data_IF_621274056102
#
_entry.id   IF_621274056102
#
_cell.length_a   1.000
_cell.length_b   1.000
_cell.length_c   1.000
_cell.angle_alpha   90.00
_cell.angle_beta   90.00
_cell.angle_gamma   90.00
#
_symmetry.space_group_name_H-M   'P 1'
#
loop_
_entity.id
_entity.type
_entity.pdbx_description
1 polymer ?
#
# COMPACT_ATOMS: atom_id res chain seq x y z
N UNK A 1 -7.16 14.34 -21.78
CA UNK A 1 -6.03 14.73 -21.10
C UNK A 1 -6.12 14.52 -19.57
N UNK A 2 -6.88 15.36 -18.88
CA UNK A 2 -6.52 15.31 -17.47
C UNK A 2 -7.29 14.34 -16.81
N UNK A 3 -8.42 13.61 -17.25
CA UNK A 3 -8.77 12.03 -17.04
C UNK A 3 -7.62 11.37 -17.09
N UNK A 4 -6.69 11.08 -17.92
CA UNK A 4 -5.55 9.91 -18.18
C UNK A 4 -4.71 10.10 -16.65
N UNK A 5 -4.15 11.31 -16.85
CA UNK A 5 -3.60 11.64 -15.21
C UNK A 5 -4.13 11.31 -14.01
N UNK A 6 -5.09 11.53 -14.04
CA UNK A 6 -6.17 11.15 -12.58
C UNK A 6 -5.88 10.31 -12.49
N UNK A 7 -6.49 9.29 -13.17
CA UNK A 7 -6.53 7.53 -13.83
C UNK A 7 -5.13 7.14 -13.21
N UNK A 8 -4.32 7.92 -14.00
CA UNK A 8 -2.68 7.00 -13.98
C UNK A 8 -2.25 7.21 -11.80
N UNK A 9 -2.58 8.57 -11.54
CA UNK A 9 -2.24 8.69 -10.34
C UNK A 9 -3.08 8.07 -9.74
N UNK A 10 -4.42 7.72 -9.37
CA UNK A 10 -4.60 6.54 -8.72
C UNK A 10 -4.42 5.14 -9.07
N UNK A 11 -3.95 4.72 -10.15
CA UNK A 11 -3.53 3.41 -10.07
C UNK A 11 -2.12 3.39 -9.73
N UNK A 12 -1.39 4.34 -9.58
CA UNK A 12 -0.34 4.51 -8.50
C UNK A 12 -0.21 4.24 -7.50
N UNK A 13 -1.47 5.00 -6.97
CA UNK A 13 -1.70 5.38 -5.47
C UNK A 13 -1.52 3.36 -4.76
N UNK A 14 -2.76 2.97 -5.37
CA UNK A 14 -3.53 1.76 -5.14
C UNK A 14 -2.46 1.11 -5.20
N UNK A 15 -1.15 0.96 -6.67
CA UNK A 15 -0.79 0.36 -6.71
C UNK A 15 0.97 0.47 -5.29
N UNK A 16 1.15 1.34 -4.84
CA UNK A 16 1.85 1.41 -3.83
C UNK A 16 1.12 0.86 -2.60
N UNK A 17 0.17 1.31 -2.21
CA UNK A 17 -0.52 0.80 -0.77
C UNK A 17 -0.81 -0.73 -1.40
N UNK A 18 -1.02 -1.82 -2.63
CA UNK A 18 -1.13 -3.28 -2.46
C UNK A 18 0.81 -3.51 -2.09
N UNK A 19 1.79 -3.13 -3.26
CA UNK A 19 2.50 -3.64 -3.13
C UNK A 19 3.32 -3.69 -1.93
N UNK A 20 2.81 -2.67 -0.61
CA UNK A 20 3.90 -2.74 0.32
C UNK A 20 3.01 -3.76 1.49
N UNK A 21 1.87 -3.67 1.68
CA UNK A 21 1.37 -5.21 2.07
C UNK A 21 2.17 -6.19 2.59
N UNK A 22 2.63 -7.16 1.51
CA UNK A 22 3.62 -8.79 2.22
C UNK A 22 4.40 -7.87 2.53
N UNK A 23 5.41 -7.35 2.33
CA UNK A 23 6.25 -6.93 2.61
C UNK A 23 6.33 -6.09 4.15
N UNK A 24 5.59 -5.55 4.42
CA UNK A 24 5.00 -4.83 5.96
C UNK A 24 4.76 -5.65 6.52
N UNK A 25 3.99 -6.86 6.57
CA UNK A 25 3.67 -7.79 7.15
C UNK A 25 4.70 -8.73 7.34
N UNK A 26 5.60 -8.94 6.87
CA UNK A 26 7.09 -9.63 6.92
C UNK A 26 8.16 -9.46 7.80
N UNK A 27 8.22 -7.87 7.94
CA UNK A 27 8.92 -7.35 9.10
C UNK A 27 7.93 -7.22 10.33
N UNK A 28 7.12 -6.62 10.34
CA UNK A 28 6.15 -6.42 11.23
C UNK A 28 6.11 -8.00 11.95
N UNK A 29 5.94 -9.05 11.52
CA UNK A 29 5.99 -10.62 11.91
C UNK A 29 7.70 -11.19 12.11
N UNK A 30 8.45 -10.60 12.29
CA UNK A 30 10.08 -11.07 11.38
C UNK A 30 10.64 -12.05 12.41
N UNK A 31 10.04 -11.25 13.68
CA UNK A 31 10.64 -12.16 15.40
C UNK A 31 9.59 -12.84 16.04
N UNK A 32 7.76 -12.26 15.28
CA UNK A 32 7.36 -13.23 16.10
C UNK A 32 5.37 -13.10 15.49
N UNK A 33 4.88 -13.95 15.96
CA UNK A 33 3.61 -13.02 15.40
C UNK A 33 3.17 -11.96 16.72
N UNK A 34 2.14 -10.66 16.26
CA UNK A 34 2.15 -10.13 16.73
C UNK A 34 0.57 -9.51 17.04
N UNK A 35 0.14 -10.06 16.25
CA UNK A 35 -1.86 -9.53 15.75
C UNK A 35 -2.24 -8.15 14.75
N UNK A 36 -2.89 -8.58 14.61
CA UNK A 36 -3.56 -7.80 13.46
C UNK A 36 -3.33 -5.85 13.57
N UNK A 37 -3.34 -5.67 14.87
CA UNK A 37 -3.29 -4.00 15.09
C UNK A 37 -1.65 -3.76 14.45
N UNK A 38 -1.24 -3.93 14.91
CA UNK A 38 0.35 -4.37 14.63
C UNK A 38 1.11 -4.42 13.16
N UNK A 39 0.32 -5.63 12.23
CA UNK A 39 0.65 -5.60 11.02
C UNK A 39 -0.55 -4.48 9.84
N UNK A 40 -1.76 -4.10 10.55
CA UNK A 40 -2.39 -2.90 10.16
C UNK A 40 -1.64 -1.77 10.25
N UNK A 41 -0.59 -1.59 11.62
CA UNK A 41 0.22 -0.18 11.59
C UNK A 41 1.27 -0.26 10.72
N UNK A 42 2.37 -1.59 10.86
CA UNK A 42 3.19 -1.48 9.79
C UNK A 42 2.84 -1.06 8.44
N UNK A 43 1.73 -2.09 7.89
CA UNK A 43 1.23 -1.71 6.44
C UNK A 43 0.59 -0.53 5.92
N UNK A 44 0.53 0.49 6.70
CA UNK A 44 -0.52 1.45 6.60
C UNK A 44 0.85 2.84 6.90
N UNK A 45 1.92 2.44 7.94
CA UNK A 45 3.61 2.87 7.89
C UNK A 45 4.16 2.97 6.54
N UNK A 46 4.22 1.82 6.62
CA UNK A 46 4.69 1.49 4.94
C UNK A 46 3.84 2.91 3.66
N UNK A 47 2.54 2.13 3.55
CA UNK A 47 1.69 3.20 2.74
C UNK A 47 2.11 4.41 2.71
N UNK A 48 2.54 5.43 3.85
CA UNK A 48 2.28 6.80 4.27
C UNK A 48 3.99 7.68 3.50
N UNK A 49 4.80 6.40 3.80
CA UNK A 49 5.69 6.85 3.28
C UNK A 49 6.06 6.49 1.78
N UNK A 50 5.12 5.95 1.37
CA UNK A 50 5.53 5.77 -0.06
C UNK A 50 4.25 6.86 -0.64
N UNK A 51 3.48 7.33 0.07
CA UNK A 51 2.62 8.67 0.06
C UNK A 51 2.70 10.13 -0.02
N UNK A 52 4.06 9.84 0.13
CA UNK A 52 4.91 11.26 -0.04
C UNK A 52 5.62 11.35 -0.97
N UNK A 53 6.28 10.27 -2.13
CA UNK A 53 6.62 10.07 -3.24
C UNK A 53 5.68 10.84 -4.24
N UNK A 54 4.17 9.70 -4.14
CA UNK A 54 3.11 10.17 -4.38
C UNK A 54 2.53 11.40 -4.47
N UNK A 55 2.79 12.06 -3.47
CA UNK A 55 2.34 13.40 -3.14
C UNK A 55 3.22 14.58 -3.82
N UNK A 56 4.36 14.48 -4.19
CA UNK A 56 5.82 14.94 -4.95
C UNK A 56 5.29 14.55 -6.70
N UNK A 57 5.28 13.29 -7.09
CA UNK A 57 4.77 13.09 -8.09
C UNK A 57 3.19 13.93 -8.69
N UNK A 58 2.36 14.20 -7.39
CA UNK A 58 0.78 14.91 -8.18
C UNK A 58 1.16 15.84 -8.16
N UNK A 59 2.46 16.95 -7.12
CA UNK A 59 2.54 18.30 -7.46
C UNK A 59 3.60 18.76 -8.97
N UNK A 60 4.04 17.92 -8.93
CA UNK A 60 4.59 18.29 -10.37
C UNK A 60 3.80 17.33 -11.48
N UNK A 61 2.77 17.57 -11.36
CA UNK A 61 1.51 17.26 -12.37
C UNK A 61 0.17 17.87 -11.95
N UNK A 62 0.50 19.04 -11.21
CA UNK A 62 -0.64 19.98 -10.69
C UNK A 62 -1.39 20.45 -11.77
N UNK A 63 -1.04 20.41 -13.35
CA UNK A 63 -1.79 21.01 -14.21
C UNK A 63 -2.84 20.46 -14.85
N UNK A 64 -2.44 19.20 -14.87
CA UNK A 64 -3.29 18.15 -15.20
C UNK A 64 -3.85 16.95 -14.67
N UNK A 65 -3.80 17.28 -13.01
CA UNK A 65 -4.68 16.80 -11.86
C UNK A 65 -5.48 17.84 -11.53
N UNK A 66 -4.95 18.87 -11.42
CA UNK A 66 -5.83 19.75 -10.58
C UNK A 66 -6.15 20.45 -9.65
N UNK A 67 -6.05 21.34 -8.71
CA UNK A 67 -6.39 21.96 -7.36
C UNK A 67 -7.06 20.94 -6.63
N UNK A 68 -8.51 20.87 -7.00
CA UNK A 68 -9.62 20.05 -6.34
C UNK A 68 -8.99 18.64 -6.33
N UNK A 69 -8.83 18.08 -6.91
CA UNK A 69 -7.79 16.54 -6.85
C UNK A 69 -7.03 16.51 -6.01
N UNK A 70 -5.74 17.46 -6.34
CA UNK A 70 -4.50 17.63 -4.96
C UNK A 70 -5.19 17.81 -3.88
N UNK A 71 -5.96 18.45 -3.80
CA UNK A 71 -6.62 18.78 -2.42
C UNK A 71 -7.32 17.73 -1.53
N UNK A 72 -8.41 17.07 -2.28
CA UNK A 72 -9.08 15.73 -1.80
C UNK A 72 -7.68 14.92 -1.95
N UNK A 73 -6.79 14.64 -2.05
CA UNK A 73 -5.42 14.13 -1.89
C UNK A 73 -4.72 14.21 -0.50
N UNK A 74 -4.52 15.31 -0.56
CA UNK A 74 -3.61 16.29 0.61
C UNK A 74 -4.76 16.11 1.74
N UNK A 75 -6.23 15.94 1.72
CA UNK A 75 -7.23 15.12 2.89
C UNK A 75 -6.68 14.08 2.96
N UNK A 76 -6.55 12.94 2.35
CA UNK A 76 -6.73 11.58 2.37
C UNK A 76 -5.46 11.44 3.00
N UNK A 77 -4.10 12.08 2.52
CA UNK A 77 -2.86 11.81 3.61
C UNK A 77 -3.03 12.40 5.02
N UNK A 78 -3.55 13.28 4.87
CA UNK A 78 -3.18 13.88 6.74
C UNK A 78 -4.58 13.14 7.41
N UNK A 79 -5.35 12.78 7.11
CA UNK A 79 -6.41 11.41 7.68
C UNK A 79 -5.60 10.33 7.87
N UNK A 80 -5.21 9.93 6.95
CA UNK A 80 -4.15 8.37 6.68
C UNK A 80 -3.02 9.12 8.20
N UNK A 81 -2.26 9.52 8.20
CA UNK A 81 -1.40 10.10 8.70
C UNK A 81 -1.82 10.23 9.96
N UNK A 82 -2.66 10.78 10.62
CA UNK A 82 -3.44 11.15 11.86
C UNK A 82 -3.76 9.63 12.45
N UNK A 83 -4.35 9.21 11.45
CA UNK A 83 -5.23 7.23 12.15
C UNK A 83 -3.68 6.50 12.12
N UNK A 84 -3.17 6.39 11.53
CA UNK A 84 -1.34 5.25 11.06
C UNK A 84 -0.73 6.23 12.23
N UNK A 85 -0.89 7.51 12.90
CA UNK A 85 0.30 7.80 14.12
C UNK A 85 -0.77 7.24 15.43
N UNK A 86 -1.76 7.49 15.73
CA UNK A 86 -2.80 6.91 16.44
C UNK A 86 -2.68 5.52 17.05
N UNK A 87 -2.79 4.64 15.64
CA UNK A 87 -2.52 3.17 15.53
C UNK A 87 -1.22 2.94 16.11
N UNK A 88 -0.40 3.39 15.68
CA UNK A 88 1.29 3.41 15.96
C UNK A 88 1.08 3.64 17.84
N UNK A 89 0.89 4.77 18.38
CA UNK A 89 0.73 5.04 19.89
C UNK A 89 0.41 3.63 20.39
N UNK A 90 -1.08 3.17 19.77
CA UNK A 90 -1.89 1.94 20.50
C UNK A 90 -0.77 0.68 20.32
N UNK A 91 0.36 0.52 19.47
CA UNK A 91 0.39 -0.97 19.15
C UNK A 91 2.28 -0.69 19.61
N UNK A 92 2.63 0.74 19.99
CA UNK A 92 4.26 1.04 20.07
C UNK A 92 4.01 1.57 21.78
N UNK A 93 3.49 2.29 21.84
CA UNK A 93 3.08 2.76 23.32
C UNK A 93 3.37 2.55 24.42
N UNK A 94 3.49 1.20 24.40
CA UNK A 94 3.80 0.30 25.93
C UNK A 94 5.08 0.14 26.03
N UNK A 95 5.89 0.16 24.45
CA UNK A 95 7.70 -0.16 23.97
C UNK A 95 8.25 1.26 24.01
N UNK A 96 7.69 2.06 23.82
CA UNK A 96 7.90 3.51 23.55
C UNK A 96 7.00 4.25 23.68
N UNK A 97 7.05 5.01 24.97
CA UNK A 97 5.70 6.16 25.13
C UNK A 97 6.10 7.30 24.59
N UNK A 98 7.48 7.74 24.02
CA UNK A 98 7.72 9.29 23.92
C UNK A 98 7.94 8.68 22.30
N UNK A 99 7.47 8.22 21.19
CA UNK A 99 7.49 8.61 19.77
C UNK A 99 7.29 10.01 19.56
N UNK A 100 8.10 10.70 19.15
CA UNK A 100 7.75 12.12 18.67
C UNK A 100 7.16 12.13 17.60
N UNK A 101 6.20 12.81 16.78
CA UNK A 101 5.66 13.13 15.47
C UNK A 101 6.79 12.98 14.52
N UNK A 102 7.90 13.50 14.82
CA UNK A 102 8.73 13.85 13.87
C UNK A 102 9.85 12.20 13.60
N UNK A 103 9.60 11.48 14.94
CA UNK A 103 10.67 9.88 14.51
C UNK A 103 9.08 9.05 13.89
N UNK A 104 7.91 9.74 14.42
CA UNK A 104 7.21 8.70 13.36
C UNK A 104 7.14 9.09 11.90
N UNK A 105 7.78 10.36 11.65
CA UNK A 105 7.45 10.49 9.95
C UNK A 105 8.96 10.08 8.97
N UNK A 106 9.77 9.56 10.34
CA UNK A 106 11.49 9.52 9.61
C UNK A 106 11.00 7.29 9.51
N UNK A 107 9.90 7.02 10.62
CA UNK A 107 9.71 5.20 11.19
C UNK A 107 8.89 4.94 9.76
N UNK A 108 8.09 5.92 9.00
CA UNK A 108 7.30 5.46 7.96
C UNK A 108 8.06 5.21 6.46
N UNK A 109 9.15 6.59 6.69
CA UNK A 109 10.13 6.32 5.47
C UNK A 109 10.52 4.95 5.50
N UNK A 110 11.40 4.33 6.58
CA UNK A 110 11.78 3.18 6.66
C UNK A 110 10.95 2.22 6.78
N UNK A 111 10.07 1.85 7.19
CA UNK A 111 8.60 0.73 6.88
C UNK A 111 8.58 0.86 5.47
N UNK A 112 8.59 1.80 4.62
CA UNK A 112 8.24 2.19 3.03
C UNK A 112 9.14 1.66 2.51
N UNK A 113 10.55 1.63 2.89
CA UNK A 113 11.88 1.02 2.33
C UNK A 113 11.85 -0.69 2.82
N UNK A 114 11.73 -0.93 4.14
CA UNK A 114 11.86 -2.15 4.40
C UNK A 114 10.55 -3.40 3.62
N UNK A 115 9.24 -2.51 3.78
CA UNK A 115 8.39 -3.05 3.16
C UNK A 115 8.17 -2.92 1.19
N UNK A 116 9.19 -2.57 0.55
CA UNK A 116 9.85 -2.26 -0.62
C UNK A 116 10.55 -3.84 -0.98
N UNK A 117 11.95 -3.50 -0.25
CA UNK A 117 12.43 -4.57 0.05
C UNK A 117 12.22 -6.12 0.27
N UNK A 118 11.30 -6.18 1.55
CA UNK A 118 10.83 -7.85 1.36
C UNK A 118 9.38 -8.06 0.97
N UNK A 119 8.92 -7.00 -0.39
CA UNK A 119 7.71 -7.35 -0.50
C UNK A 119 7.98 -8.57 -1.36
N UNK A 120 8.79 -8.84 -2.52
CA UNK A 120 9.45 -10.41 -3.04
C UNK A 120 9.47 -11.45 -2.45
N UNK A 121 10.41 -11.24 -1.53
CA UNK A 121 10.79 -12.84 -0.30
C UNK A 121 9.22 -13.14 0.61
N UNK A 122 8.31 -11.98 0.56
CA UNK A 122 7.11 -12.12 1.82
C UNK A 122 5.79 -13.25 0.22
N UNK A 123 6.11 -12.00 -0.65
CA UNK A 123 5.48 -13.25 -1.80
C UNK A 123 5.62 -14.96 -1.45
N UNK A 124 6.54 -15.19 -1.72
CA UNK A 124 7.31 -16.65 -1.76
C UNK A 124 7.20 -17.24 -0.22
N UNK A 125 7.46 -16.62 1.08
CA UNK A 125 7.22 -17.05 2.17
C UNK A 125 6.21 -16.07 3.15
N UNK A 126 4.90 -16.51 3.18
CA UNK A 126 3.60 -15.55 3.34
C UNK A 126 3.47 -15.55 4.66
N UNK A 127 3.47 -14.06 5.67
CA UNK A 127 3.71 -13.98 6.82
C UNK A 127 2.46 -13.72 7.12
N UNK A 128 1.68 -14.29 7.00
CA UNK A 128 -0.10 -14.31 7.09
C UNK A 128 -0.52 -15.13 8.44
N UNK A 129 -1.13 -14.62 9.40
CA UNK A 129 -1.95 -15.66 10.59
C UNK A 129 -3.55 -15.18 10.42
N UNK A 130 -4.15 -16.40 11.04
CA UNK A 130 -5.57 -16.03 10.94
C UNK A 130 -6.09 -15.10 11.27
N UNK A 131 -5.67 -14.23 11.96
CA UNK A 131 -6.21 -12.79 12.31
C UNK A 131 -5.83 -11.21 11.21
N UNK A 132 -5.42 -12.23 10.33
CA UNK A 132 -5.15 -11.01 8.70
C UNK A 132 -5.57 -11.16 7.49
N UNK A 133 -7.20 -11.93 8.37
CA UNK A 133 -8.09 -12.34 7.32
C UNK A 133 -8.64 -10.95 6.44
N UNK A 134 -8.97 -10.21 7.95
CA UNK A 134 -9.51 -8.34 7.15
C UNK A 134 -8.16 -7.71 6.48
N UNK A 135 -7.05 -7.95 6.34
CA UNK A 135 -5.87 -7.10 5.50
C UNK A 135 -6.12 -8.02 4.18
N UNK A 136 -6.08 -9.41 4.21
CA UNK A 136 -6.40 -9.81 2.84
C UNK A 136 -7.31 -10.03 2.39
N UNK A 137 -8.54 -9.24 2.67
CA UNK A 137 -9.84 -9.07 2.13
C UNK A 137 -9.54 -7.25 1.54
N UNK A 138 -9.17 -6.33 2.26
CA UNK A 138 -8.74 -4.98 1.83
C UNK A 138 -7.91 -5.53 0.44
N UNK A 139 -6.92 -6.29 0.68
CA UNK A 139 -5.80 -6.47 -0.44
C UNK A 139 -6.63 -7.12 -1.65
N UNK A 140 -7.86 -7.96 -2.24
CA UNK A 140 -9.04 -8.17 -2.61
C UNK A 140 -9.67 -7.34 -2.86
N UNK A 141 -10.05 -6.34 -2.21
CA UNK A 141 -10.53 -5.16 -3.01
C UNK A 141 -9.70 -3.91 -3.66
N UNK A 142 -8.81 -3.92 -3.04
CA UNK A 142 -7.50 -2.90 -3.31
C UNK A 142 -7.02 -3.76 -5.11
N UNK A 143 -6.94 -5.51 -4.91
CA UNK A 143 -7.18 -5.70 -6.62
C UNK A 143 -8.03 -5.69 -7.13
N UNK A 144 -9.21 -5.55 -6.75
CA UNK A 144 -10.48 -5.37 -7.80
C UNK A 144 -10.01 -3.69 -8.41
N UNK A 145 -10.07 -2.56 -7.45
CA UNK A 145 -10.22 -1.67 -7.58
C UNK A 145 -8.84 -0.84 -8.96
N UNK A 146 -8.09 -1.61 -8.68
CA UNK A 146 -6.38 -1.62 -9.17
C UNK A 146 -6.78 -2.10 -10.72
N UNK A 147 -7.67 -3.15 -11.05
CA UNK A 147 -7.83 -3.76 -11.99
C UNK A 147 -8.99 -2.83 -13.09
N UNK A 148 -9.88 -2.12 -12.16
CA UNK A 148 -11.13 -1.38 -12.72
C UNK A 148 -10.11 -0.13 -13.19
N UNK A 149 -9.33 0.55 -12.46
CA UNK A 149 -8.35 1.60 -13.18
C UNK A 149 -7.83 1.25 -13.91
N UNK A 150 -7.10 -0.27 -14.30
CA UNK A 150 -6.17 -0.11 -15.36
C UNK A 150 -7.44 -0.29 -16.60
N UNK A 151 -8.37 -1.16 -16.62
CA UNK A 151 -9.32 -0.91 -17.84
C UNK A 151 -9.85 0.29 -18.03
N UNK A 152 -10.25 1.11 -17.65
CA UNK A 152 -9.81 2.60 -18.15
C UNK A 152 -8.97 2.98 -18.42
N UNK A 153 -8.05 3.28 -17.92
CA UNK A 153 -6.44 3.48 -18.53
C UNK A 153 -6.24 2.69 -20.23
N UNK A 154 -6.51 2.01 -19.95
CA UNK A 154 -6.37 0.68 -21.61
C UNK A 154 -7.10 1.79 -22.59
N UNK A 155 -7.99 2.76 -21.68
CA UNK A 155 -9.18 3.20 -23.42
C UNK A 155 -8.18 4.75 -23.38
N UNK A 156 -7.29 4.90 -23.09
CA UNK A 156 -6.22 6.28 -23.61
C UNK A 156 -4.67 5.74 -23.79
N UNK A 157 -4.34 4.54 -24.17
CA UNK A 157 -3.24 4.13 -24.58
C UNK A 157 -2.98 3.45 -25.30
N UNK A 158 -1.85 3.78 -26.40
CA UNK A 158 -0.98 2.59 -27.51
C UNK A 158 -0.18 1.42 -26.49
N UNK A 159 -0.10 0.57 -27.38
CA UNK A 159 0.17 -0.74 -27.16
C UNK A 159 1.66 -0.89 -26.46
N UNK A 160 2.25 0.20 -26.69
CA UNK A 160 3.41 0.03 -25.94
C UNK A 160 3.81 0.19 -23.78
N UNK A 161 2.85 1.03 -23.74
CA UNK A 161 2.84 0.94 -22.40
C UNK A 161 1.77 0.06 -21.57
N UNK A 162 0.83 -1.04 -22.64
CA UNK A 162 0.71 -1.54 -22.59
C UNK A 162 1.30 -2.95 -21.44
N UNK A 163 2.08 -2.95 -22.21
CA UNK A 163 3.46 -4.31 -21.69
C UNK A 163 3.80 -3.68 -20.18
N UNK A 164 3.60 -2.62 -19.75
CA UNK A 164 4.16 -2.32 -18.34
C UNK A 164 2.96 -2.56 -17.25
N UNK A 165 1.73 -1.95 -17.71
CA UNK A 165 1.07 -2.27 -17.25
C UNK A 165 0.70 -3.95 -17.14
N UNK A 166 0.60 -4.87 -18.14
CA UNK A 166 0.65 -6.09 -18.02
C UNK A 166 1.86 -6.63 -17.26
N UNK A 167 2.91 -6.69 -16.99
CA UNK A 167 3.38 -6.77 -16.28
C UNK A 167 3.60 -6.76 -14.64
N UNK A 168 2.64 -5.21 -14.59
CA UNK A 168 2.31 -4.93 -13.36
C UNK A 168 0.86 -5.79 -12.82
N UNK A 169 -0.05 -5.89 -13.63
CA UNK A 169 -1.52 -6.64 -13.98
C UNK A 169 -0.93 -8.37 -13.18
N UNK A 170 0.11 -8.65 -14.44
CA UNK A 170 0.80 -9.98 -14.08
C UNK A 170 1.58 -10.64 -12.53
N UNK A 171 2.12 -9.67 -12.26
CA UNK A 171 2.37 -9.46 -10.31
C UNK A 171 1.14 -9.20 -9.35
N UNK A 172 0.44 -8.78 -9.87
CA UNK A 172 -1.02 -8.76 -9.46
C UNK A 172 -1.81 -9.37 -9.51
N UNK A 173 -1.84 -10.43 -10.59
CA UNK A 173 -2.49 -11.56 -10.77
C UNK A 173 -1.61 -12.78 -9.84
N UNK A 174 -0.27 -12.80 -9.88
CA UNK A 174 0.58 -13.61 -8.66
C UNK A 174 0.29 -13.49 -7.09
N UNK A 175 0.48 -12.43 -7.23
CA UNK A 175 -0.03 -11.75 -5.83
C UNK A 175 -1.04 -12.49 -5.02
N UNK A 176 -2.14 -12.98 -6.02
CA UNK A 176 -3.70 -12.91 -5.92
C UNK A 176 -3.88 -14.29 -5.82
N UNK A 177 -3.05 -15.12 -6.58
CA UNK A 177 -3.25 -16.52 -6.35
C UNK A 177 -2.30 -16.82 -4.89
N UNK A 178 -1.04 -16.49 -4.67
CA UNK A 178 -0.40 -16.53 -3.63
C UNK A 178 -1.38 -16.08 -2.71
N UNK A 179 -1.90 -15.26 -2.14
CA UNK A 179 -2.51 -14.56 -1.24
C UNK A 179 -4.23 -16.03 -1.09
N UNK A 180 -4.71 -16.30 -1.96
CA UNK A 180 -5.89 -17.59 -2.35
C UNK A 180 -5.28 -18.83 -1.63
N UNK A 181 -4.36 -18.76 -1.89
CA UNK A 181 -3.17 -20.21 -1.75
C UNK A 181 -3.26 -20.78 -0.12
N UNK A 182 -2.98 -19.54 0.14
CA UNK A 182 -2.69 -19.42 1.72
C UNK A 182 -3.82 -18.91 2.56
N UNK A 183 -4.97 -18.07 2.41
CA UNK A 183 -5.95 -18.45 2.49
C UNK A 183 -6.80 -19.98 2.81
N UNK A 184 -6.42 -20.72 1.55
CA UNK A 184 -6.55 -22.31 1.72
C UNK A 184 -5.93 -22.87 2.81
N UNK A 185 -4.62 -22.65 2.77
CA UNK A 185 -3.78 -23.39 4.24
C UNK A 185 -4.39 -22.72 5.35
N UNK A 186 -4.63 -21.51 5.80
CA UNK A 186 -4.81 -20.90 6.96
C UNK A 186 -6.54 -21.78 7.58
N UNK A 187 -7.16 -22.19 7.06
CA UNK A 187 -8.30 -22.66 7.24
C UNK A 187 -8.20 -23.96 7.17
N UNK A 188 -7.37 -24.97 6.80
CA UNK A 188 -7.14 -26.20 7.25
C UNK A 188 -6.86 -26.49 8.34
#
# INVERSE_FOLDING_TARGET
MKQKEKLKFLFLTLGVLMITQPGAIAFANFDAPYGFYKDLAAWLSAYLGGAVILGIYGLLKRRELGFRFLSLYGLHYMVLFVFTYFLNLKVIGEINPIISITDFFFLTFLSFQLSIMLSLPAIFSPPYYPYDTPLLVAQLGLWIASFYTFLGLKKFEEERILTVYRIFLGLMLFSTFFGLLKVAEVFK
#
